data_IF_755497524694
#
_entry.id   IF_755497524694
#
_cell.length_a   1.000
_cell.length_b   1.000
_cell.length_c   1.000
_cell.angle_alpha   90.00
_cell.angle_beta   90.00
_cell.angle_gamma   90.00
#
_symmetry.space_group_name_H-M   'P 1'
#
loop_
_entity.id
_entity.type
_entity.pdbx_description
1 polymer ?
#
# COMPACT_ATOMS: atom_id res chain seq x y z
N UNK A 1 10.36 -14.75 -12.82
CA UNK A 1 10.42 -13.13 -12.98
C UNK A 1 9.11 -13.16 -12.68
N UNK A 2 8.65 -11.27 -12.77
CA UNK A 2 7.36 -11.47 -12.29
C UNK A 2 6.63 -10.74 -13.33
N UNK A 3 5.35 -11.46 -13.77
CA UNK A 3 4.53 -11.50 -14.31
C UNK A 3 3.99 -10.01 -15.25
N UNK A 4 3.53 -9.61 -14.15
CA UNK A 4 2.88 -7.95 -14.38
C UNK A 4 4.43 -6.83 -14.69
N UNK A 5 5.16 -7.27 -14.44
CA UNK A 5 6.58 -6.34 -14.63
C UNK A 5 6.66 -5.42 -15.74
N UNK A 6 7.01 -3.96 -16.03
CA UNK A 6 7.23 -3.43 -17.12
C UNK A 6 8.39 -3.63 -17.51
N UNK A 7 8.71 -4.39 -19.01
CA UNK A 7 9.98 -5.01 -19.34
C UNK A 7 10.68 -3.47 -20.23
N UNK A 8 11.94 -3.45 -19.80
CA UNK A 8 12.68 -2.51 -20.28
C UNK A 8 14.70 -2.84 -20.19
N UNK A 9 15.09 -2.15 -20.96
CA UNK A 9 16.83 -2.80 -21.10
C UNK A 9 17.01 -1.75 -19.94
N UNK A 10 17.16 -2.29 -18.22
CA UNK A 10 17.94 -1.28 -17.15
C UNK A 10 18.75 -1.22 -17.01
N UNK A 11 19.71 -0.19 -17.74
CA UNK A 11 21.18 0.13 -17.19
C UNK A 11 21.61 0.12 -15.60
N UNK A 12 22.40 -1.57 -14.67
CA UNK A 12 22.51 -0.82 -13.34
C UNK A 12 23.39 0.17 -13.05
N UNK A 13 24.24 0.69 -14.27
CA UNK A 13 24.82 1.46 -14.19
C UNK A 13 24.31 3.01 -13.67
N UNK A 14 23.41 3.24 -14.75
CA UNK A 14 22.41 4.21 -13.99
C UNK A 14 21.53 4.72 -12.67
N UNK A 15 21.44 3.49 -12.64
CA UNK A 15 20.94 3.47 -11.29
C UNK A 15 21.69 3.66 -9.97
N UNK A 16 23.46 3.24 -10.32
CA UNK A 16 24.38 3.31 -9.27
C UNK A 16 24.75 4.63 -9.34
N UNK A 17 24.79 5.41 -10.60
CA UNK A 17 24.77 6.77 -10.51
C UNK A 17 23.73 7.78 -10.19
N UNK A 18 22.52 7.02 -9.85
CA UNK A 18 21.74 8.27 -9.41
C UNK A 18 21.60 7.83 -8.19
N UNK A 19 21.86 6.75 -7.19
CA UNK A 19 21.78 6.42 -5.70
C UNK A 19 23.27 7.57 -5.22
N UNK A 20 23.95 7.62 -6.12
CA UNK A 20 25.57 8.17 -5.38
C UNK A 20 25.16 9.61 -5.31
N UNK A 21 24.58 10.06 -6.50
CA UNK A 21 23.98 11.84 -6.51
C UNK A 21 23.11 12.06 -5.55
N UNK A 22 22.20 11.25 -5.68
CA UNK A 22 20.89 11.71 -4.29
C UNK A 22 21.59 11.51 -2.96
N UNK A 23 22.55 10.85 -2.47
CA UNK A 23 23.48 10.46 -1.08
C UNK A 23 24.16 11.75 -1.25
N UNK A 24 24.77 11.93 -2.23
CA UNK A 24 25.61 12.94 -2.17
C UNK A 24 24.84 14.68 -1.59
N UNK A 25 23.67 14.40 -2.34
CA UNK A 25 22.84 15.83 -2.35
C UNK A 25 21.92 15.85 -0.76
N UNK A 26 22.00 14.91 -0.20
CA UNK A 26 21.28 14.24 1.20
C UNK A 26 22.44 14.31 2.38
N UNK A 27 23.40 14.58 1.75
CA UNK A 27 24.53 14.52 2.71
C UNK A 27 24.51 13.28 3.19
N UNK A 28 24.48 11.84 2.96
CA UNK A 28 24.37 10.72 3.27
C UNK A 28 25.52 9.88 3.53
N UNK A 29 26.03 9.69 4.38
CA UNK A 29 27.61 9.21 4.86
C UNK A 29 27.79 7.49 3.89
N UNK A 30 26.47 7.18 4.11
CA UNK A 30 26.07 5.68 3.20
C UNK A 30 25.60 5.01 2.09
N UNK A 31 26.43 4.62 1.08
CA UNK A 31 25.17 4.40 0.56
C UNK A 31 24.46 3.45 0.44
N UNK A 32 23.07 3.21 -0.09
CA UNK A 32 22.44 2.40 -0.18
C UNK A 32 23.21 1.36 -1.38
N UNK A 33 22.96 -0.13 -0.91
CA UNK A 33 23.13 -0.96 -1.68
C UNK A 33 22.34 -1.57 -2.56
N UNK A 34 23.11 -1.32 -4.07
CA UNK A 34 22.00 -1.94 -5.18
C UNK A 34 22.46 -3.11 -5.88
N UNK A 35 21.20 -4.48 -5.63
CA UNK A 35 21.66 -5.73 -5.56
C UNK A 35 21.05 -5.71 -7.53
N UNK A 36 21.82 -6.96 -7.98
CA UNK A 36 21.17 -7.43 -9.28
C UNK A 36 19.82 -7.83 -9.27
N UNK A 37 18.87 -7.96 -10.07
CA UNK A 37 17.60 -7.95 -9.93
C UNK A 37 17.38 -9.93 -9.97
N UNK A 38 16.70 -10.05 -9.31
CA UNK A 38 16.15 -11.35 -8.37
C UNK A 38 14.84 -11.81 -9.13
N UNK A 39 15.09 -12.72 -10.05
CA UNK A 39 13.67 -13.59 -10.51
C UNK A 39 12.53 -13.80 -9.02
N UNK A 40 10.79 -13.86 -9.42
CA UNK A 40 10.18 -14.08 -8.47
C UNK A 40 10.75 -15.04 -7.68
N UNK A 41 11.17 -16.04 -8.05
CA UNK A 41 11.50 -17.72 -6.78
C UNK A 41 12.42 -17.11 -6.13
N UNK A 42 13.65 -16.20 -6.77
CA UNK A 42 14.61 -15.65 -5.81
C UNK A 42 14.47 -14.84 -4.98
N UNK A 43 13.55 -14.29 -5.27
CA UNK A 43 12.95 -13.08 -3.83
C UNK A 43 12.02 -13.81 -3.18
N UNK A 44 11.15 -14.71 -3.57
CA UNK A 44 10.87 -16.02 -2.55
C UNK A 44 11.31 -16.19 -1.15
N UNK A 45 12.56 -16.95 -2.04
CA UNK A 45 13.61 -17.48 -0.88
C UNK A 45 14.47 -16.63 -0.38
N UNK A 46 14.84 -15.29 -0.74
CA UNK A 46 15.48 -14.55 -0.14
C UNK A 46 14.82 -13.72 1.07
N UNK A 47 13.29 -13.73 1.09
CA UNK A 47 12.43 -13.22 1.85
C UNK A 47 12.55 -14.37 3.52
N UNK A 48 12.48 -15.45 2.74
CA UNK A 48 12.53 -16.43 3.89
C UNK A 48 13.50 -16.61 4.44
N UNK A 49 14.35 -16.33 3.65
CA UNK A 49 16.21 -16.30 4.62
C UNK A 49 15.98 -14.85 5.37
N UNK A 50 15.17 -13.62 5.42
CA UNK A 50 15.54 -12.63 5.85
C UNK A 50 14.17 -12.56 6.98
N UNK A 51 13.39 -13.60 6.92
CA UNK A 51 12.22 -12.94 8.15
C UNK A 51 13.28 -14.70 9.37
N UNK A 52 13.94 -15.37 8.64
CA UNK A 52 14.68 -16.23 9.61
C UNK A 52 15.71 -15.44 10.17
N UNK A 53 16.14 -14.11 9.72
CA UNK A 53 17.45 -13.19 10.34
C UNK A 53 16.54 -12.14 11.14
N UNK A 54 15.29 -12.15 11.19
CA UNK A 54 14.40 -11.58 12.19
C UNK A 54 13.95 -9.62 11.60
N UNK A 55 14.03 -10.19 10.52
CA UNK A 55 13.33 -9.34 9.63
C UNK A 55 11.42 -9.29 9.42
N UNK A 56 11.22 -7.92 9.76
CA UNK A 56 9.61 -7.98 9.50
C UNK A 56 9.85 -7.89 7.96
N UNK A 57 8.68 -8.22 7.24
CA UNK A 57 8.71 -8.15 6.03
C UNK A 57 7.21 -7.36 5.33
N UNK A 58 6.92 -6.19 4.89
CA UNK A 58 5.13 -5.70 4.46
C UNK A 58 5.64 -5.47 2.98
N UNK A 59 4.16 -5.91 2.56
CA UNK A 59 3.91 -5.96 0.80
C UNK A 59 3.01 -5.05 0.86
N UNK A 60 3.16 -4.04 0.13
CA UNK A 60 2.09 -3.28 -0.87
C UNK A 60 1.90 -4.28 -2.45
N UNK A 61 0.51 -4.33 -2.25
CA UNK A 61 -0.17 -4.76 -3.32
C UNK A 61 -0.84 -3.91 -3.85
N UNK A 62 -1.53 -3.99 -4.93
CA UNK A 62 -2.93 -3.81 -5.33
C UNK A 62 -3.96 -4.81 -5.49
N UNK A 63 -4.67 -4.31 -4.20
CA UNK A 63 -6.29 -4.96 -4.04
C UNK A 63 -7.00 -5.14 -4.95
N UNK A 64 -7.16 -5.57 -6.24
CA UNK A 64 -8.39 -5.67 -7.47
C UNK A 64 -9.89 -6.49 -6.20
N UNK A 65 -10.45 -5.66 -6.08
CA UNK A 65 -11.60 -5.76 -6.05
C UNK A 65 -12.29 -6.61 -7.06
N UNK A 66 -12.56 -7.82 -6.76
CA UNK A 66 -13.35 -8.82 -7.71
C UNK A 66 -14.48 -7.95 -7.79
N UNK A 67 -14.81 -7.84 -8.89
CA UNK A 67 -16.46 -7.11 -9.44
C UNK A 67 -17.36 -8.31 -8.84
N UNK A 68 -17.94 -8.31 -7.75
CA UNK A 68 -19.09 -8.50 -7.61
C UNK A 68 -20.26 -8.93 -8.75
N UNK A 69 -20.63 -9.86 -9.03
CA UNK A 69 -21.98 -9.94 -9.58
C UNK A 69 -22.53 -8.72 -9.40
N UNK A 70 -23.32 -8.42 -10.42
CA UNK A 70 -24.29 -7.14 -10.04
C UNK A 70 -25.57 -7.17 -9.50
N UNK A 71 -25.41 -7.53 -8.29
CA UNK A 71 -26.78 -8.21 -7.12
C UNK A 71 -27.43 -7.01 -7.27
N UNK A 72 -28.97 -7.18 -7.90
CA UNK A 72 -30.07 -6.44 -7.81
C UNK A 72 -30.15 -5.81 -6.83
N UNK A 73 -30.32 -4.54 -6.83
CA UNK A 73 -30.52 -3.50 -5.90
C UNK A 73 -31.81 -3.32 -6.79
N UNK A 74 -32.97 -3.77 -6.29
CA UNK A 74 -33.87 -3.88 -6.60
C UNK A 74 -34.37 -2.29 -6.05
N UNK A 75 -35.07 -1.70 -7.55
CA UNK A 75 -35.82 -0.56 -6.87
C UNK A 75 -37.10 -0.24 -6.04
N UNK A 76 -36.98 -0.07 -5.03
CA UNK A 76 -37.79 0.39 -3.98
C UNK A 76 -38.47 2.02 -4.16
N UNK A 77 -39.71 2.02 -5.48
CA UNK A 77 -39.56 3.42 -5.41
C UNK A 77 -40.75 3.78 -4.41
N UNK A 78 -39.90 4.63 -4.02
CA UNK A 78 -40.96 5.49 -2.73
C UNK A 78 -40.67 7.10 -3.54
N UNK A 79 -42.12 7.63 -4.30
CA UNK A 79 -42.34 9.32 -4.88
C UNK A 79 -43.07 10.07 -3.26
N UNK A 80 -42.63 10.84 -3.30
CA UNK A 80 -43.81 12.06 -2.66
C UNK A 80 -43.92 13.32 -3.66
N UNK A 81 -45.18 13.86 -4.39
CA UNK A 81 -45.91 15.00 -4.87
C UNK A 81 -45.66 16.66 -4.45
N UNK A 82 -45.39 17.07 -5.31
CA UNK A 82 -46.27 18.82 -5.18
C UNK A 82 -45.47 19.66 -4.68
N UNK A 83 -44.91 21.18 -5.14
CA UNK A 83 -45.14 21.75 -4.57
C UNK A 83 -46.31 22.62 -4.29
N UNK A 84 -46.04 23.79 -3.79
CA UNK A 84 -45.57 25.53 -4.15
C UNK A 84 -44.63 26.72 -3.36
N UNK A 85 -44.34 27.33 -4.00
CA UNK A 85 -44.35 28.74 -4.08
C UNK A 85 -42.94 29.45 -2.70
N UNK A 86 -41.99 30.05 -3.55
CA UNK A 86 -41.37 31.28 -3.91
C UNK A 86 -40.81 31.81 -2.36
N UNK A 87 -39.47 32.35 -2.11
CA UNK A 87 -39.02 33.98 -2.22
C UNK A 87 -37.68 34.01 -1.45
N UNK A 88 -36.99 34.59 -2.04
CA UNK A 88 -36.22 36.19 -1.29
C UNK A 88 -35.14 35.54 -0.35
N UNK A 89 -33.90 35.97 -1.01
CA UNK A 89 -32.89 36.90 -0.31
C UNK A 89 -31.72 36.41 0.95
N UNK A 90 -30.43 36.24 0.58
CA UNK A 90 -29.54 36.92 0.78
C UNK A 90 -28.80 36.59 2.10
N UNK A 91 -27.11 37.10 2.36
CA UNK A 91 -26.27 35.97 2.43
C UNK A 91 -25.69 36.01 4.20
N UNK A 92 -24.77 35.04 4.21
CA UNK A 92 -23.51 35.42 5.22
C UNK A 92 -23.09 33.65 6.14
N UNK A 93 -21.89 33.96 6.07
CA UNK A 93 -21.20 33.13 6.97
C UNK A 93 -20.55 31.42 6.23
N UNK A 94 -19.55 31.89 6.13
CA UNK A 94 -18.54 30.85 6.41
C UNK A 94 -18.47 30.70 8.04
N UNK A 95 -17.51 29.81 9.03
CA UNK A 95 -17.21 28.78 8.21
C UNK A 95 -17.59 27.11 8.80
N UNK A 96 -16.84 26.28 8.12
CA UNK A 96 -16.31 24.46 9.30
C UNK A 96 -17.83 24.04 9.85
N UNK A 97 -18.51 23.57 9.61
CA UNK A 97 -19.45 22.52 10.67
C UNK A 97 -19.00 21.39 10.59
N UNK A 98 -18.17 20.85 11.64
CA UNK A 98 -17.58 19.69 11.87
C UNK A 98 -19.08 18.59 12.19
N UNK A 99 -19.66 17.94 11.98
CA UNK A 99 -20.65 17.05 12.33
C UNK A 99 -19.77 15.84 12.29
N UNK A 100 -19.91 14.94 13.25
CA UNK A 100 -19.14 13.40 12.77
C UNK A 100 -20.87 12.48 13.07
N UNK A 101 -21.19 12.85 11.72
CA UNK A 101 -22.22 11.43 11.68
C UNK A 101 -21.82 10.36 11.24
N UNK A 102 -21.47 9.07 12.21
CA UNK A 102 -20.90 7.70 11.68
C UNK A 102 -22.10 7.54 10.57
N UNK A 103 -21.85 6.54 9.75
CA UNK A 103 -23.00 5.39 9.20
C UNK A 103 -21.83 3.94 9.30
N UNK A 104 -22.68 3.04 9.98
CA UNK A 104 -22.58 1.77 10.18
C UNK A 104 -21.77 0.89 8.87
N UNK A 105 -20.93 0.36 9.36
CA UNK A 105 -19.99 -0.74 8.48
C UNK A 105 -21.18 -1.32 7.39
N UNK A 106 -20.59 -1.76 6.36
CA UNK A 106 -20.66 -3.04 5.82
C UNK A 106 -19.09 -3.72 5.72
N UNK A 107 -18.53 -4.42 6.35
CA UNK A 107 -17.70 -5.87 5.99
C UNK A 107 -16.37 -5.81 5.08
N UNK A 108 -15.57 -4.54 5.25
CA UNK A 108 -14.12 -4.16 4.28
C UNK A 108 -13.27 -4.79 5.50
N UNK A 109 -12.84 -6.48 5.14
CA UNK A 109 -11.72 -6.98 5.93
C UNK A 109 -10.36 -5.82 6.15
N UNK A 110 -10.62 -5.12 7.31
CA UNK A 110 -9.43 -4.74 7.34
C UNK A 110 -8.19 -5.29 7.90
N UNK A 111 -7.30 -5.40 7.09
CA UNK A 111 -6.29 -6.02 7.52
C UNK A 111 -5.18 -5.42 7.94
N UNK A 112 -6.16 -3.96 8.73
CA UNK A 112 -4.97 -3.03 10.06
C UNK A 112 -4.29 -3.88 10.70
N UNK A 113 -3.14 -4.80 9.86
CA UNK A 113 -2.39 -5.21 10.65
C UNK A 113 -1.40 -4.55 11.78
N UNK A 114 -1.87 -3.88 13.20
CA UNK A 114 -1.50 -3.28 14.01
C UNK A 114 -0.18 -3.91 14.20
N UNK A 115 1.27 -3.66 13.70
CA UNK A 115 2.61 -3.89 13.64
C UNK A 115 3.10 -3.79 14.98
N UNK A 116 2.76 -4.16 16.08
CA UNK A 116 3.14 -4.07 17.09
C UNK A 116 4.74 -3.73 17.41
N UNK A 117 5.10 -2.45 17.79
CA UNK A 117 6.26 -2.33 17.63
C UNK A 117 7.39 -2.20 19.11
N UNK A 118 8.30 -3.89 19.02
CA UNK A 118 9.21 -3.69 20.43
C UNK A 118 10.21 -3.99 19.59
N UNK A 119 11.52 -2.69 19.77
CA UNK A 119 12.99 -3.16 19.22
C UNK A 119 13.31 -2.37 17.90
N UNK A 120 13.99 -2.19 17.85
CA UNK A 120 15.29 -1.76 16.40
C UNK A 120 15.18 -2.85 15.01
N UNK A 121 13.47 -2.77 14.75
CA UNK A 121 13.37 -3.85 13.66
C UNK A 121 13.48 -3.59 11.86
N UNK A 122 14.41 -4.74 11.94
CA UNK A 122 15.07 -4.64 10.39
C UNK A 122 13.78 -4.98 9.80
N UNK A 123 13.82 -3.93 8.37
CA UNK A 123 12.45 -4.42 7.76
C UNK A 123 12.90 -4.33 6.16
N UNK A 124 12.08 -5.18 5.74
CA UNK A 124 11.53 -5.29 4.11
C UNK A 124 10.34 -4.84 3.55
N UNK A 125 10.44 -3.66 2.78
CA UNK A 125 9.57 -3.48 2.19
C UNK A 125 9.48 -4.04 0.64
N UNK A 126 8.37 -4.87 0.29
CA UNK A 126 7.86 -4.90 -0.67
C UNK A 126 6.94 -4.66 -1.32
N UNK A 127 7.21 -4.03 -3.18
CA UNK A 127 6.17 -3.47 -3.54
C UNK A 127 5.79 -3.86 -4.89
N UNK A 128 4.81 -4.55 -5.37
CA UNK A 128 4.54 -4.68 -6.67
C UNK A 128 4.36 -3.89 -7.54
N UNK A 129 4.37 -4.22 -9.09
CA UNK A 129 4.37 -4.34 -10.03
C UNK A 129 3.46 -3.12 -10.39
N UNK A 130 3.01 -2.06 -11.29
CA UNK A 130 2.48 -1.33 -11.72
C UNK A 130 0.91 -2.15 -12.09
N UNK A 131 0.63 -3.31 -12.38
CA UNK A 131 0.01 -3.75 -12.79
C UNK A 131 -0.38 -4.92 -11.16
N UNK A 132 0.20 -4.61 -10.33
CA UNK A 132 0.03 -5.41 -8.70
C UNK A 132 0.78 -6.50 -9.52
N UNK A 133 0.90 -7.66 -7.67
CA UNK A 133 0.92 -8.86 -8.46
C UNK A 133 0.07 -10.16 -9.24
N UNK A 134 0.37 -10.98 -9.89
CA UNK A 134 -0.52 -11.94 -10.66
C UNK A 134 -0.85 -12.50 -9.33
N UNK A 135 -2.09 -13.18 -9.44
CA UNK A 135 -2.81 -14.38 -8.75
C UNK A 135 -1.64 -15.31 -7.99
N UNK A 136 -0.87 -16.04 -9.16
CA UNK A 136 0.21 -17.13 -8.49
C UNK A 136 1.23 -16.40 -7.68
N UNK A 137 1.70 -15.14 -7.76
CA UNK A 137 2.61 -14.47 -7.10
C UNK A 137 1.80 -14.02 -5.66
N UNK A 138 0.67 -13.35 -6.00
CA UNK A 138 -0.35 -13.43 -4.55
C UNK A 138 0.05 -14.30 -3.63
N UNK A 139 -0.35 -15.63 -4.34
CA UNK A 139 -1.04 -16.42 -3.41
C UNK A 139 0.39 -16.91 -2.81
N UNK A 140 1.69 -17.19 -3.64
CA UNK A 140 2.89 -17.14 -2.87
C UNK A 140 3.14 -16.66 -1.89
N UNK A 141 3.20 -14.93 -2.02
CA UNK A 141 3.59 -13.98 -0.68
C UNK A 141 2.26 -14.16 0.19
N UNK A 142 0.99 -14.53 0.24
CA UNK A 142 0.25 -14.58 1.17
C UNK A 142 0.50 -16.08 2.03
N UNK A 143 1.02 -17.31 1.31
CA UNK A 143 1.78 -18.28 2.05
C UNK A 143 2.76 -18.23 2.78
N UNK A 144 3.92 -17.18 2.10
CA UNK A 144 4.98 -16.38 3.61
C UNK A 144 3.80 -16.24 4.63
N UNK A 145 2.72 -15.13 4.22
CA UNK A 145 2.28 -14.58 5.42
C UNK A 145 1.60 -15.36 6.66
N UNK A 146 0.96 -16.72 6.20
CA UNK A 146 0.24 -17.50 6.68
C UNK A 146 1.65 -18.19 7.25
N UNK A 147 2.62 -18.52 6.84
CA UNK A 147 3.42 -19.17 7.57
C UNK A 147 4.44 -18.71 9.04
N UNK A 148 4.31 -16.69 8.43
CA UNK A 148 5.03 -16.50 9.29
C UNK A 148 3.98 -15.22 9.68
N UNK A 149 3.00 -15.25 10.32
CA UNK A 149 1.82 -13.98 11.22
C UNK A 149 2.65 -12.78 11.43
N UNK A 150 3.66 -13.29 12.18
CA UNK A 150 4.35 -12.35 13.18
C UNK A 150 5.25 -11.21 12.65
N UNK A 151 5.72 -11.81 11.37
CA UNK A 151 6.92 -11.21 10.62
C UNK A 151 6.62 -10.84 9.56
N UNK A 152 5.61 -11.14 8.75
CA UNK A 152 4.96 -10.96 7.56
C UNK A 152 3.41 -10.29 7.04
N UNK A 153 3.42 -9.08 6.84
CA UNK A 153 2.39 -8.39 6.42
C UNK A 153 1.60 -8.08 4.92
N UNK A 154 0.53 -8.38 4.84
CA UNK A 154 0.05 -6.84 3.78
C UNK A 154 -0.07 -5.79 4.48
N UNK A 155 0.30 -4.14 3.59
CA UNK A 155 0.31 -3.02 4.53
C UNK A 155 -0.30 -2.23 3.24
N UNK A 156 -2.08 -2.15 3.92
CA UNK A 156 -2.44 -0.57 2.93
C UNK A 156 -2.16 0.79 3.26
N UNK A 157 -1.84 1.31 2.26
CA UNK A 157 -1.90 2.75 2.30
C UNK A 157 -3.03 3.94 2.42
N UNK A 158 -4.07 3.32 2.31
CA UNK A 158 -5.05 3.78 2.29
C UNK A 158 -6.19 3.27 0.95
N UNK A 159 -7.57 3.57 0.81
CA UNK A 159 -8.35 3.52 -0.39
C UNK A 159 -8.01 4.19 -1.99
N UNK A 160 -6.84 5.10 -2.07
CA UNK A 160 -6.45 5.08 -3.20
C UNK A 160 -5.15 3.72 -3.68
N UNK A 161 -5.98 3.78 -5.34
CA UNK A 161 -4.27 2.77 -5.80
C UNK A 161 -3.20 3.78 -6.02
N UNK A 162 -1.99 3.69 -5.37
CA UNK A 162 -1.13 4.61 -5.69
C UNK A 162 -0.19 3.73 -6.66
N UNK A 163 0.46 4.73 -7.75
CA UNK A 163 1.98 4.49 -8.96
C UNK A 163 3.06 3.91 -8.16
N UNK A 164 3.82 3.08 -8.24
CA UNK A 164 4.67 1.87 -7.96
C UNK A 164 5.41 2.86 -6.85
N UNK A 165 6.22 4.51 -7.40
CA UNK A 165 6.84 4.98 -6.96
C UNK A 165 6.76 5.74 -6.00
N UNK A 166 5.07 6.34 -5.69
CA UNK A 166 4.37 6.58 -4.68
C UNK A 166 4.12 5.64 -3.68
N UNK A 167 3.90 4.48 -4.11
CA UNK A 167 3.53 3.52 -2.62
C UNK A 167 4.86 3.51 -2.46
N UNK A 168 6.22 3.05 -2.99
CA UNK A 168 7.90 2.84 -2.28
C UNK A 168 8.17 4.31 -1.17
N UNK A 169 7.52 5.66 -1.78
CA UNK A 169 7.78 7.00 -0.79
C UNK A 169 7.04 6.88 0.22
N UNK A 170 5.48 6.52 0.47
CA UNK A 170 4.75 6.28 1.27
C UNK A 170 4.95 5.41 2.38
N UNK A 171 5.74 4.30 1.66
CA UNK A 171 5.74 2.96 3.01
C UNK A 171 7.30 3.39 3.51
N UNK A 172 8.32 3.52 2.87
CA UNK A 172 9.47 4.06 3.53
C UNK A 172 9.21 4.84 4.48
N UNK A 173 8.44 6.25 4.30
CA UNK A 173 7.51 6.85 5.13
C UNK A 173 7.15 6.78 6.51
N UNK A 174 6.37 5.93 6.03
CA UNK A 174 5.38 5.03 7.06
C UNK A 174 6.25 4.37 8.32
N UNK A 175 7.50 3.61 7.33
CA UNK A 175 8.33 2.99 8.05
C UNK A 175 9.47 3.51 9.18
N UNK A 176 9.64 4.98 8.42
CA UNK A 176 10.76 5.91 8.97
C UNK A 176 9.94 6.20 10.20
N UNK A 177 8.61 7.05 10.41
CA UNK A 177 7.59 7.53 11.56
C UNK A 177 7.31 6.84 12.22
N UNK A 178 7.11 4.86 12.16
CA UNK A 178 6.68 3.89 12.83
C UNK A 178 7.97 3.79 13.91
N UNK A 179 9.11 4.00 13.24
CA UNK A 179 10.17 3.39 14.62
C UNK A 179 10.52 5.14 15.08
N UNK A 180 10.20 5.96 14.90
CA UNK A 180 10.12 7.29 16.09
C UNK A 180 9.13 7.44 16.93
N UNK A 181 7.89 6.75 16.85
CA UNK A 181 7.09 6.90 17.30
C UNK A 181 7.58 5.63 18.48
N UNK A 182 8.38 5.35 19.51
CA UNK A 182 8.73 4.36 20.29
C UNK A 182 9.97 4.87 21.34
#
# INVERSE_FOLDING_TARGET
EFQRSVRGNISGDRFRRIVREASAQCEAWKLPILSEPLSSRELLEWLAARIQQDYHVLILDIVEEEKGEPGNRGASRVSPSAGPSESRLSPAALPFSASPSSPASPSSTSYTSSVSSQGARNAVLVVGPEGGFSPSERADLEQICRDHPSKSAFLQLGSRVLRTETAVLAGLSYLSMSRVSN
#
